data_IF_155160205255
#
_entry.id   IF_155160205255
#
_cell.length_a   1.000
_cell.length_b   1.000
_cell.length_c   1.000
_cell.angle_alpha   90.00
_cell.angle_beta   90.00
_cell.angle_gamma   90.00
#
_symmetry.space_group_name_H-M   'P 1'
#
loop_
_entity.id
_entity.type
_entity.pdbx_description
1 polymer ?
#
# COMPACT_ATOMS: atom_id res chain seq x y z
N UNK A 1 46.77 42.87 65.35
CA UNK A 1 45.82 41.97 65.80
C UNK A 1 44.74 43.48 65.18
N UNK A 2 44.46 43.69 63.60
CA UNK A 2 43.44 42.95 62.72
C UNK A 2 42.49 43.16 62.45
N UNK A 3 41.76 44.05 61.43
CA UNK A 3 41.45 45.32 61.09
C UNK A 3 40.06 44.49 60.29
N UNK A 4 38.79 45.45 60.63
CA UNK A 4 37.81 45.44 59.45
C UNK A 4 36.92 46.41 59.30
N UNK A 5 36.96 46.91 58.18
CA UNK A 5 36.23 47.90 58.12
C UNK A 5 34.90 47.42 56.63
N UNK A 6 33.85 47.33 56.56
CA UNK A 6 33.25 46.67 55.18
C UNK A 6 32.09 48.19 54.98
N UNK A 7 32.79 47.75 53.69
CA UNK A 7 32.26 48.65 52.19
C UNK A 7 31.15 47.76 51.41
N UNK A 8 29.85 47.99 51.20
CA UNK A 8 29.13 47.36 50.43
C UNK A 8 29.33 48.29 49.02
N UNK A 9 29.67 47.28 47.96
CA UNK A 9 29.82 47.83 46.30
C UNK A 9 28.37 47.44 45.84
N UNK A 10 28.25 47.97 45.02
CA UNK A 10 26.96 48.03 43.57
C UNK A 10 27.83 46.75 42.64
N UNK A 11 26.50 46.05 42.07
CA UNK A 11 26.69 45.01 40.98
C UNK A 11 26.83 45.76 39.91
N UNK A 12 28.01 45.51 38.92
CA UNK A 12 27.92 46.10 37.82
C UNK A 12 27.46 44.76 36.65
N UNK A 13 26.32 45.11 35.78
CA UNK A 13 25.68 44.22 34.73
C UNK A 13 26.57 43.91 33.65
N UNK A 14 27.11 43.34 33.20
CA UNK A 14 27.78 43.23 31.74
C UNK A 14 26.80 42.63 31.18
N UNK A 15 26.95 43.77 29.96
CA UNK A 15 26.15 43.33 28.80
C UNK A 15 26.96 42.26 27.69
N UNK A 16 26.60 41.19 27.57
CA UNK A 16 27.29 40.35 26.39
C UNK A 16 26.17 40.45 25.44
N UNK A 17 26.86 40.96 24.50
CA UNK A 17 27.11 41.22 23.03
C UNK A 17 27.12 40.24 22.30
N UNK A 18 26.28 39.26 22.01
CA UNK A 18 26.54 38.26 20.78
C UNK A 18 26.25 38.63 19.50
N UNK A 19 27.55 38.57 18.73
CA UNK A 19 26.98 38.90 17.10
C UNK A 19 26.32 37.70 16.63
N UNK A 20 24.71 38.21 16.14
CA UNK A 20 23.77 37.54 15.35
C UNK A 20 24.62 36.91 14.01
N UNK A 21 24.90 36.38 13.15
CA UNK A 21 25.05 35.76 12.06
C UNK A 21 23.46 35.33 11.71
N UNK A 22 23.57 35.97 10.64
CA UNK A 22 22.72 36.46 9.89
C UNK A 22 22.70 35.01 9.15
N UNK A 23 21.16 33.85 9.24
CA UNK A 23 21.24 33.06 8.30
C UNK A 23 20.11 33.23 7.38
N UNK A 24 20.89 33.52 6.17
CA UNK A 24 20.29 33.98 4.60
C UNK A 24 19.45 33.04 4.70
N UNK A 25 18.17 32.68 4.21
CA UNK A 25 17.14 32.26 3.95
C UNK A 25 16.76 31.70 2.69
N UNK A 26 17.52 30.33 2.27
CA UNK A 26 17.50 30.08 1.09
C UNK A 26 15.76 29.75 0.44
N UNK A 27 15.56 30.52 -0.46
CA UNK A 27 14.28 30.12 -0.75
C UNK A 27 14.68 28.86 -1.21
N UNK A 28 14.08 27.57 -1.07
CA UNK A 28 13.73 25.75 -1.08
C UNK A 28 12.75 26.26 -2.38
N UNK A 29 13.35 25.68 -3.67
CA UNK A 29 12.35 25.54 -4.72
C UNK A 29 11.74 23.97 -4.26
N UNK A 30 10.33 24.23 -3.97
CA UNK A 30 9.39 23.15 -3.84
C UNK A 30 9.86 22.29 -5.57
N UNK A 31 10.50 20.97 -5.05
CA UNK A 31 10.62 19.80 -5.34
C UNK A 31 9.17 19.45 -5.49
N UNK A 32 8.55 19.02 -6.75
CA UNK A 32 7.00 18.26 -6.53
C UNK A 32 7.56 17.08 -6.32
N UNK A 33 7.73 16.58 -4.84
CA UNK A 33 8.19 15.44 -4.12
C UNK A 33 6.99 14.15 -4.49
N UNK A 34 7.58 13.84 -5.36
CA UNK A 34 6.72 12.32 -6.29
C UNK A 34 6.76 11.12 -5.21
N UNK A 35 4.98 11.07 -5.28
CA UNK A 35 5.24 9.39 -4.02
C UNK A 35 6.12 8.61 -4.29
N UNK A 36 6.44 8.10 -3.13
CA UNK A 36 7.23 7.21 -2.78
C UNK A 36 7.28 6.07 -3.97
N UNK A 37 7.82 5.18 -4.18
CA UNK A 37 7.60 3.87 -5.30
C UNK A 37 7.45 2.64 -3.98
N UNK A 38 5.93 1.95 -4.63
CA UNK A 38 5.49 0.65 -3.64
C UNK A 38 6.79 -0.47 -3.77
N UNK A 39 7.18 -0.67 -2.40
CA UNK A 39 8.23 -2.11 -2.49
C UNK A 39 7.51 -3.55 -2.63
N UNK A 40 8.30 -4.30 -3.04
CA UNK A 40 7.81 -5.86 -2.80
C UNK A 40 8.88 -6.39 -1.25
N UNK A 41 8.39 -7.46 -1.17
CA UNK A 41 8.83 -8.07 0.35
C UNK A 41 10.00 -8.25 0.25
N UNK A 42 11.07 -8.23 -0.77
CA UNK A 42 12.21 -7.90 -0.77
C UNK A 42 12.73 -6.47 -0.10
N UNK A 43 12.42 -5.53 -0.61
CA UNK A 43 12.42 -4.13 -0.35
C UNK A 43 12.97 -3.56 -1.78
N UNK A 44 12.40 -4.35 -2.58
CA UNK A 44 12.78 -3.68 -4.19
C UNK A 44 11.69 -3.04 -4.33
N UNK A 45 11.85 -1.58 -5.68
CA UNK A 45 10.55 -1.30 -5.84
C UNK A 45 9.48 -2.47 -7.01
N UNK A 46 8.38 -2.06 -6.88
CA UNK A 46 7.26 -2.71 -7.19
C UNK A 46 7.28 -2.24 -8.93
N UNK A 47 7.74 -3.03 -9.97
CA UNK A 47 7.97 -2.95 -11.42
C UNK A 47 6.37 -2.57 -12.29
N UNK A 48 5.98 -1.98 -13.14
CA UNK A 48 5.27 -2.01 -14.00
C UNK A 48 5.41 -3.66 -14.86
N UNK A 49 4.03 -3.69 -15.33
CA UNK A 49 3.80 -5.00 -16.01
C UNK A 49 4.27 -6.11 -15.80
N UNK A 50 5.00 -6.14 -14.83
CA UNK A 50 5.57 -7.45 -13.75
C UNK A 50 4.82 -8.41 -12.85
N UNK A 51 4.98 -9.31 -12.99
CA UNK A 51 4.00 -10.10 -12.01
C UNK A 51 4.46 -10.65 -10.90
N UNK A 52 3.55 -10.36 -9.62
CA UNK A 52 4.00 -10.06 -8.13
C UNK A 52 3.08 -10.91 -7.48
N UNK A 53 3.42 -11.83 -6.65
CA UNK A 53 2.10 -12.59 -5.80
C UNK A 53 1.87 -11.59 -4.73
N UNK A 54 -0.10 -11.11 -4.95
CA UNK A 54 -0.46 -10.37 -4.21
C UNK A 54 -0.92 -11.08 -3.00
N UNK A 55 -0.19 -11.26 -1.57
CA UNK A 55 -0.31 -11.94 -0.77
C UNK A 55 -0.49 -11.56 0.49
N UNK A 56 -1.85 -11.17 1.13
CA UNK A 56 -2.07 -10.97 2.04
C UNK A 56 -1.70 -11.02 3.47
N UNK A 57 -0.88 -10.40 4.47
CA UNK A 57 -0.19 -10.04 5.36
C UNK A 57 -0.87 -10.53 6.74
N UNK A 58 -1.56 -11.56 6.84
CA UNK A 58 -2.03 -12.10 8.16
C UNK A 58 -1.43 -12.86 8.93
N UNK A 59 -1.47 -12.91 10.02
CA UNK A 59 -0.67 -13.33 10.93
C UNK A 59 -1.44 -14.84 11.29
N UNK A 60 -0.46 -15.56 10.89
CA UNK A 60 -0.73 -17.17 10.65
C UNK A 60 0.14 -18.05 11.73
N UNK A 61 -0.31 -19.09 12.03
CA UNK A 61 0.48 -20.70 12.30
C UNK A 61 1.70 -20.91 12.17
N UNK A 62 2.73 -21.23 12.37
CA UNK A 62 4.35 -21.71 11.74
C UNK A 62 3.59 -22.59 10.29
N UNK A 63 4.61 -21.98 8.97
CA UNK A 63 4.15 -22.62 8.21
C UNK A 63 2.81 -22.17 7.19
N UNK A 64 2.23 -21.47 8.09
CA UNK A 64 1.00 -21.51 7.37
C UNK A 64 1.24 -19.98 6.03
N UNK A 65 0.54 -19.95 5.27
CA UNK A 65 0.29 -19.16 4.21
C UNK A 65 -1.11 -18.46 3.94
N UNK A 66 -1.14 -17.20 3.53
CA UNK A 66 -2.83 -17.11 2.95
C UNK A 66 -2.15 -16.59 1.54
N UNK A 67 -3.42 -17.00 0.52
CA UNK A 67 -3.27 -16.61 -0.79
C UNK A 67 -4.22 -16.06 -1.26
N UNK A 68 -4.38 -15.26 -2.23
CA UNK A 68 -5.33 -14.97 -2.88
C UNK A 68 -5.85 -15.69 -4.03
N UNK A 69 -6.76 -16.23 -4.23
CA UNK A 69 -7.58 -17.20 -5.31
C UNK A 69 -8.86 -16.73 -5.94
N UNK A 70 -8.68 -17.26 -7.09
CA UNK A 70 -9.78 -16.75 -8.10
C UNK A 70 -10.98 -18.15 -7.23
N UNK A 71 -12.45 -17.72 -7.25
CA UNK A 71 -13.73 -18.43 -6.87
C UNK A 71 -14.04 -18.46 -8.34
N UNK A 72 -14.77 -19.27 -9.01
CA UNK A 72 -15.63 -19.25 -9.64
C UNK A 72 -16.91 -19.49 -9.38
N UNK A 73 -17.60 -18.56 -9.57
CA UNK A 73 -19.47 -18.46 -9.69
C UNK A 73 -20.36 -18.84 -10.81
N UNK A 74 -20.83 -20.03 -10.86
CA UNK A 74 -21.85 -20.30 -12.19
C UNK A 74 -23.26 -20.43 -11.52
N UNK A 75 -23.91 -19.56 -11.19
CA UNK A 75 -25.17 -19.38 -11.27
C UNK A 75 -25.48 -18.47 -12.01
N UNK A 76 -26.30 -18.67 -13.67
CA UNK A 76 -26.41 -18.07 -14.44
C UNK A 76 -25.80 -17.64 -15.43
N UNK A 77 -25.08 -16.78 -14.69
CA UNK A 77 -23.80 -16.01 -15.19
C UNK A 77 -22.42 -16.40 -14.52
N UNK A 78 -21.51 -16.52 -15.71
CA UNK A 78 -19.79 -16.59 -15.56
C UNK A 78 -19.41 -15.80 -14.33
N UNK A 79 -18.46 -15.75 -13.76
CA UNK A 79 -17.86 -14.69 -12.89
C UNK A 79 -16.97 -14.91 -12.19
N UNK A 80 -15.77 -14.32 -11.74
CA UNK A 80 -14.90 -14.75 -10.74
C UNK A 80 -15.02 -13.65 -9.77
N UNK A 81 -14.99 -14.29 -8.28
CA UNK A 81 -14.62 -13.65 -7.18
C UNK A 81 -13.60 -13.72 -6.92
N UNK A 82 -12.70 -12.86 -6.08
CA UNK A 82 -11.47 -13.09 -5.35
C UNK A 82 -11.22 -13.28 -3.85
N UNK A 83 -11.27 -14.63 -3.50
CA UNK A 83 -11.20 -14.98 -2.63
C UNK A 83 -9.82 -14.92 -1.52
N UNK A 84 -9.73 -14.81 -0.73
CA UNK A 84 -8.63 -14.76 0.85
C UNK A 84 -8.84 -16.53 1.36
N UNK A 85 -7.49 -17.47 0.86
CA UNK A 85 -7.78 -18.44 1.55
C UNK A 85 -6.72 -18.84 2.59
N UNK A 86 -6.79 -19.51 4.20
CA UNK A 86 -5.76 -19.62 4.38
C UNK A 86 -5.11 -21.16 4.20
N UNK A 87 -3.80 -21.82 4.51
CA UNK A 87 -3.16 -22.64 3.86
C UNK A 87 -2.07 -23.26 5.17
N UNK A 88 -2.21 -24.29 5.86
CA UNK A 88 -1.81 -24.56 6.36
C UNK A 88 0.11 -25.21 6.15
N UNK A 89 -0.11 -24.76 5.16
CA UNK A 89 1.44 -24.86 4.22
C UNK A 89 1.44 -24.14 3.01
N UNK A 90 2.69 -24.20 2.62
CA UNK A 90 3.71 -23.16 1.49
C UNK A 90 2.46 -23.20 0.45
N UNK A 91 2.14 -22.30 -0.25
CA UNK A 91 0.97 -22.07 -1.60
C UNK A 91 1.34 -20.49 -1.72
N UNK A 92 1.41 -20.21 -3.29
CA UNK A 92 1.80 -18.51 -4.11
C UNK A 92 0.45 -19.00 -4.19
N UNK A 93 -0.37 -17.45 -4.35
CA UNK A 93 -1.61 -17.22 -4.68
C UNK A 93 -1.36 -16.84 -6.28
N UNK A 94 -2.92 -16.60 -6.94
CA UNK A 94 -3.03 -16.15 -8.41
C UNK A 94 -1.53 -14.87 -8.43
N UNK A 95 -0.93 -14.82 -9.20
CA UNK A 95 -0.30 -13.75 -10.10
C UNK A 95 -0.97 -12.04 -10.51
N UNK A 96 -0.63 -11.54 -10.00
CA UNK A 96 -1.16 -10.17 -10.70
C UNK A 96 0.27 -8.78 -10.72
N UNK A 97 -0.01 -8.18 -11.78
CA UNK A 97 0.93 -6.91 -12.20
C UNK A 97 0.01 -5.91 -12.44
N UNK A 98 0.80 -4.69 -12.56
CA UNK A 98 0.24 -3.50 -11.89
C UNK A 98 0.71 -2.91 -12.97
N UNK A 99 -0.28 -2.09 -13.27
CA UNK A 99 0.29 -0.75 -14.53
C UNK A 99 -0.95 0.99 -14.08
N UNK A 100 0.55 1.87 -13.97
CA UNK A 100 -0.37 3.08 -13.79
C UNK A 100 -1.58 3.38 -14.68
N UNK A 101 -2.74 4.13 -14.43
CA UNK A 101 -3.70 4.82 -15.22
C UNK A 101 -3.19 5.68 -16.25
N UNK A 102 -2.16 6.87 -15.55
CA UNK A 102 -1.66 7.74 -16.15
C UNK A 102 -0.68 7.74 -16.76
N UNK A 103 -0.19 7.34 -17.63
CA UNK A 103 1.35 6.68 -18.59
C UNK A 103 2.21 7.62 -18.05
N UNK A 104 3.49 7.53 -17.32
CA UNK A 104 4.54 7.94 -16.82
C UNK A 104 5.87 7.44 -17.81
N UNK A 105 7.21 8.11 -17.72
CA UNK A 105 8.29 8.05 -17.63
C UNK A 105 8.93 6.89 -16.68
N UNK A 106 8.37 6.55 -15.08
CA UNK A 106 8.77 5.71 -14.82
C UNK A 106 8.43 4.29 -14.91
N UNK A 107 9.29 3.33 -14.41
CA UNK A 107 9.30 1.84 -14.36
C UNK A 107 8.69 1.06 -13.27
N UNK A 108 8.44 2.34 -12.52
CA UNK A 108 8.27 2.13 -10.89
C UNK A 108 6.70 2.22 -10.61
N UNK A 109 5.52 1.21 -9.76
CA UNK A 109 4.20 1.82 -8.94
C UNK A 109 4.89 2.69 -8.27
N UNK A 110 3.97 3.74 -7.96
CA UNK A 110 4.31 5.34 -6.97
C UNK A 110 3.08 4.79 -5.89
N UNK A 111 3.40 5.05 -4.75
CA UNK A 111 2.12 4.88 -4.30
C UNK A 111 1.31 6.13 -4.19
N UNK A 112 -0.14 6.28 -4.03
CA UNK A 112 -1.43 6.74 -3.79
C UNK A 112 -1.82 7.64 -5.18
N UNK A 113 -1.35 6.39 -6.36
CA UNK A 113 -1.25 6.91 -7.92
C UNK A 113 -2.37 5.84 -7.76
N UNK A 114 -3.37 6.36 -8.95
CA UNK A 114 -4.26 5.19 -9.45
C UNK A 114 -3.79 4.51 -10.88
N UNK A 115 -3.91 2.90 -10.53
CA UNK A 115 -3.01 1.62 -10.83
C UNK A 115 -4.55 0.90 -11.11
N UNK A 116 -4.03 -0.15 -12.04
CA UNK A 116 -4.82 -1.45 -13.10
C UNK A 116 -3.81 -2.14 -12.48
N UNK A 117 -5.04 -3.50 -11.82
CA UNK A 117 -4.77 -4.64 -10.95
C UNK A 117 -4.99 -5.61 -12.19
N UNK A 118 -4.23 -6.32 -12.97
CA UNK A 118 -4.33 -7.41 -13.78
C UNK A 118 -3.71 -8.80 -13.21
N UNK A 119 -4.83 -9.78 -12.93
CA UNK A 119 -4.18 -11.04 -12.45
C UNK A 119 -3.78 -12.36 -13.81
N UNK A 120 -3.13 -13.01 -13.85
CA UNK A 120 -3.11 -13.89 -14.88
C UNK A 120 -4.20 -14.42 -15.68
N UNK A 121 -3.82 -14.41 -17.06
CA UNK A 121 -4.76 -14.11 -18.53
C UNK A 121 -5.19 -16.00 -18.39
N UNK A 122 -4.44 -17.09 -17.51
CA UNK A 122 -5.01 -18.35 -17.23
C UNK A 122 -6.33 -18.05 -16.70
N UNK A 123 -6.90 -17.38 -16.48
CA UNK A 123 -8.30 -17.13 -15.79
C UNK A 123 -9.41 -16.91 -16.62
N UNK A 124 -8.71 -15.63 -17.81
CA UNK A 124 -9.39 -15.26 -18.68
C UNK A 124 -10.82 -16.02 -19.81
N UNK A 125 -9.89 -17.24 -19.79
CA UNK A 125 -10.52 -18.22 -21.05
C UNK A 125 -11.28 -19.50 -19.86
N UNK A 126 -12.00 -19.14 -18.76
CA UNK A 126 -12.82 -19.86 -18.06
C UNK A 126 -14.23 -19.83 -17.71
N UNK A 127 -14.36 -18.27 -18.23
CA UNK A 127 -15.73 -17.44 -17.75
C UNK A 127 -15.77 -16.37 -18.92
N UNK A 128 -14.78 -16.20 -20.25
CA UNK A 128 -14.78 -15.01 -21.26
C UNK A 128 -14.69 -13.63 -20.87
N UNK A 129 -13.65 -13.37 -19.50
CA UNK A 129 -13.72 -12.33 -19.21
C UNK A 129 -12.20 -11.61 -19.40
N UNK A 130 -12.01 -10.52 -19.00
CA UNK A 130 -10.60 -9.47 -18.88
C UNK A 130 -10.26 -10.00 -17.00
N UNK A 131 -9.18 -10.31 -16.91
CA UNK A 131 -8.42 -10.60 -16.06
C UNK A 131 -8.11 -9.48 -14.83
N UNK A 132 -8.84 -8.33 -15.71
CA UNK A 132 -8.48 -6.97 -14.78
C UNK A 132 -9.41 -6.71 -13.33
N UNK A 133 -8.80 -6.75 -12.23
CA UNK A 133 -9.56 -6.09 -10.75
C UNK A 133 -10.73 -5.21 -11.27
N UNK A 134 -12.15 -5.09 -11.08
CA UNK A 134 -13.06 -4.58 -10.32
C UNK A 134 -13.34 -4.27 -9.28
N UNK A 135 -13.74 -3.03 -8.37
CA UNK A 135 -14.53 -3.63 -7.44
C UNK A 135 -16.34 -2.48 -7.35
N UNK A 136 -16.93 -3.48 -7.07
CA UNK A 136 -18.49 -2.27 -6.61
C UNK A 136 -18.88 -3.02 -5.39
N UNK A 137 -19.23 -3.45 -4.50
CA UNK A 137 -18.93 -3.95 -3.43
C UNK A 137 -18.12 -5.28 -2.59
N UNK A 138 -18.02 -5.46 -3.87
CA UNK A 138 -17.36 -7.10 -3.69
C UNK A 138 -15.69 -6.79 -4.90
N UNK A 139 -14.71 -7.43 -4.62
CA UNK A 139 -13.62 -6.97 -5.54
C UNK A 139 -14.00 -8.37 -6.58
N UNK A 140 -14.05 -8.34 -8.04
CA UNK A 140 -14.48 -9.34 -8.96
C UNK A 140 -13.49 -8.88 -9.73
N UNK A 141 -13.51 -10.39 -11.05
CA UNK A 141 -12.53 -9.50 -12.38
C UNK A 141 -13.55 -9.40 -13.34
N UNK A 142 -13.01 -9.11 -14.69
CA UNK A 142 -13.92 -8.61 -15.65
C UNK A 142 -14.12 -7.51 -15.70
N UNK A 143 -13.14 -6.71 -15.26
CA UNK A 143 -12.89 -4.87 -15.10
C UNK A 143 -12.40 -4.42 -16.56
N UNK A 144 -12.58 -3.58 -16.68
CA UNK A 144 -13.07 -2.84 -18.18
C UNK A 144 -11.49 -1.86 -18.41
N UNK A 145 -10.71 -1.61 -17.40
CA UNK A 145 -9.79 -0.55 -16.97
C UNK A 145 -10.54 1.02 -16.70
N UNK A 146 -11.65 0.79 -16.40
CA UNK A 146 -12.65 1.79 -15.92
C UNK A 146 -11.99 2.64 -14.77
N UNK A 147 -13.12 3.58 -14.29
CA UNK A 147 -12.91 4.02 -12.93
C UNK A 147 -13.38 2.84 -11.76
N UNK A 148 -13.75 1.94 -12.15
CA UNK A 148 -14.63 0.71 -11.22
C UNK A 148 -13.14 -0.26 -11.00
N UNK A 149 -11.94 -0.19 -12.28
CA UNK A 149 -10.86 -0.69 -12.01
C UNK A 149 -9.63 -0.12 -11.04
N UNK A 150 -9.84 1.71 -10.78
CA UNK A 150 -8.61 1.93 -10.78
C UNK A 150 -8.74 2.02 -8.74
N UNK A 151 -7.40 1.62 -8.98
CA UNK A 151 -7.27 1.32 -7.20
C UNK A 151 -5.62 2.43 -6.76
N UNK A 152 -5.80 2.53 -5.60
CA UNK A 152 -4.77 3.25 -4.89
C UNK A 152 -3.94 2.24 -4.07
N UNK A 153 -2.28 2.35 -3.91
CA UNK A 153 -1.90 1.17 -3.05
C UNK A 153 -0.73 2.21 -2.08
N UNK A 154 -1.15 1.76 -1.04
CA UNK A 154 -0.97 2.92 0.27
C UNK A 154 -0.14 2.02 1.39
N UNK A 155 1.09 2.66 1.65
CA UNK A 155 1.60 2.11 2.85
C UNK A 155 1.00 2.14 4.46
N UNK A 156 1.16 0.89 4.81
CA UNK A 156 0.72 0.38 5.86
C UNK A 156 2.17 1.20 7.12
N UNK A 157 1.47 1.62 7.92
CA UNK A 157 2.41 1.89 9.34
C UNK A 157 2.94 0.11 9.83
N UNK A 158 1.60 -0.54 10.12
CA UNK A 158 2.91 -2.01 10.64
C UNK A 158 1.89 -3.15 9.53
N UNK A 159 2.25 -3.82 9.21
CA UNK A 159 3.62 -4.49 9.14
C UNK A 159 4.82 -4.07 8.62
N UNK A 160 5.86 -4.43 8.28
CA UNK A 160 6.47 -3.82 7.56
C UNK A 160 6.47 -4.26 6.15
N UNK A 161 6.55 -3.76 5.18
CA UNK A 161 6.78 -3.51 3.64
C UNK A 161 4.89 -4.16 3.61
N UNK A 162 4.05 -3.92 4.54
CA UNK A 162 2.34 -4.13 3.95
C UNK A 162 2.25 -2.91 3.43
N UNK A 163 1.40 -3.40 2.61
CA UNK A 163 0.34 -2.06 1.71
C UNK A 163 -1.06 -2.25 2.01
N UNK A 164 -2.46 -1.36 1.83
CA UNK A 164 -3.62 -1.43 1.88
C UNK A 164 -3.95 -1.00 0.43
N UNK A 165 -4.52 -1.86 -0.25
CA UNK A 165 -5.38 -1.62 -1.56
C UNK A 165 -6.37 -0.08 -1.43
N UNK A 166 -6.78 0.76 -1.87
CA UNK A 166 -7.62 1.97 -1.79
C UNK A 166 -8.14 2.30 -2.92
N UNK A 167 -9.66 1.83 -2.66
CA UNK A 167 -10.60 2.22 -3.94
C UNK A 167 -11.35 3.35 -4.22
N UNK A 168 -11.36 4.27 -4.88
CA UNK A 168 -11.40 6.10 -4.96
C UNK A 168 -10.62 6.72 -3.70
N UNK A 169 -11.59 7.47 -3.15
CA UNK A 169 -11.32 8.80 -2.29
C UNK A 169 -11.65 8.12 -1.11
N UNK A 170 -12.19 6.97 -0.54
CA UNK A 170 -12.49 6.50 0.55
C UNK A 170 -12.44 5.35 0.99
N UNK A 171 -12.95 4.17 0.15
CA UNK A 171 -13.18 2.55 0.69
C UNK A 171 -11.65 2.25 0.80
N UNK A 172 -11.31 1.09 1.77
CA UNK A 172 -10.36 0.07 1.71
C UNK A 172 -10.58 -1.45 1.24
N UNK A 173 -9.68 -1.68 0.24
CA UNK A 173 -10.55 -3.27 0.10
C UNK A 173 -9.64 -4.18 1.77
N UNK A 174 -10.50 -4.46 1.90
CA UNK A 174 -10.61 -5.53 3.20
C UNK A 174 -11.40 -6.80 2.52
N UNK A 175 -12.02 -7.72 3.78
CA UNK A 175 -12.64 -8.78 3.54
C UNK A 175 -13.72 -8.70 4.30
N UNK A 176 -14.63 -9.91 3.48
CA UNK A 176 -16.14 -10.17 3.35
C UNK A 176 -16.07 -11.85 3.89
N UNK A 177 -16.73 -12.57 4.81
CA UNK A 177 -17.05 -13.59 4.96
C UNK A 177 -18.67 -13.70 4.47
N UNK A 178 -18.70 -14.52 3.73
CA UNK A 178 -20.30 -15.42 3.24
C UNK A 178 -20.77 -16.40 4.28
N UNK A 179 -21.66 -16.78 4.05
CA UNK A 179 -22.71 -17.75 4.71
C UNK A 179 -21.87 -19.19 4.57
N UNK A 180 -21.30 -19.29 3.72
CA UNK A 180 -20.45 -20.53 3.13
C UNK A 180 -19.58 -20.50 4.08
N UNK A 181 -18.90 -19.26 4.97
CA UNK A 181 -17.59 -19.35 5.64
C UNK A 181 -16.03 -18.80 4.51
N UNK A 182 -16.91 -18.94 2.99
CA UNK A 182 -15.70 -18.37 2.33
C UNK A 182 -15.46 -17.09 2.67
N UNK A 183 -14.08 -16.25 2.53
CA UNK A 183 -13.65 -14.97 3.14
C UNK A 183 -13.40 -14.56 1.53
N UNK A 184 -13.92 -13.49 0.90
CA UNK A 184 -13.57 -12.64 -0.62
C UNK A 184 -13.36 -11.59 -0.17
N UNK A 185 -12.35 -10.72 -0.96
CA UNK A 185 -12.15 -9.35 -1.05
C UNK A 185 -13.29 -8.55 -1.09
N UNK A 186 -13.90 -7.67 -0.14
CA UNK A 186 -14.60 -6.57 -0.34
C UNK A 186 -14.40 -4.85 -0.36
N UNK A 187 -14.68 -4.34 -0.54
CA UNK A 187 -15.01 -2.67 -0.11
C UNK A 187 -15.19 -2.86 1.43
N UNK A 188 -14.51 -2.34 2.43
CA UNK A 188 -14.65 -2.02 3.67
C UNK A 188 -14.33 -0.49 4.19
N UNK A 189 -14.30 -0.72 5.74
CA UNK A 189 -13.31 0.39 6.38
C UNK A 189 -12.15 -0.24 7.23
N UNK A 190 -12.07 -1.01 7.18
CA UNK A 190 -11.04 -1.96 7.51
C UNK A 190 -10.04 -2.49 7.03
N UNK A 191 -8.76 -2.26 6.17
CA UNK A 191 -8.01 -2.59 5.14
C UNK A 191 -7.16 -4.18 5.36
N UNK A 192 -7.25 -4.98 4.89
CA UNK A 192 -6.57 -6.23 4.55
C UNK A 192 -5.32 -5.76 3.85
N UNK A 193 -4.07 -6.19 5.06
CA UNK A 193 -2.56 -5.49 4.77
C UNK A 193 -2.11 -6.81 3.62
N UNK A 194 -1.19 -6.40 2.84
CA UNK A 194 -0.36 -6.74 1.65
C UNK A 194 0.76 -6.80 1.03
N UNK A 195 1.15 -8.12 1.08
CA UNK A 195 2.78 -8.10 0.95
C UNK A 195 2.52 -8.04 -0.92
N UNK A 196 3.48 -7.66 -1.55
CA UNK A 196 3.66 -8.18 -2.87
C UNK A 196 5.14 -9.11 -2.53
N UNK A 197 4.75 -10.13 -3.19
CA UNK A 197 6.02 -11.11 -3.12
C UNK A 197 6.50 -11.28 -4.70
N UNK A 198 8.00 -11.11 -4.96
CA UNK A 198 8.21 -11.64 -6.10
C UNK A 198 8.02 -12.82 -6.88
N UNK A 199 7.99 -12.95 -8.12
CA UNK A 199 7.57 -14.21 -8.81
C UNK A 199 9.63 -14.90 -9.05
#
# INVERSE_FOLDING_TARGET
MEATTLLITLPLILFLSFPTNGVSARHGFSIVDQPPAVLDASGRELLEGKYYYLRPALRLPPFGTTAIIPGVYRNETCWFHVGVERFPFSITGLPAKFSPVAPGNESSIRESTDVIIEFSDKLASVCGGSSVLKATRFLSLGGSGDRNSWFKIEKLPEPRHAYKLVYRSRRVVGTSTRPDNTERLALTDEPLPFEFRPI
#
